data_IF_575818662786
#
_entry.id   IF_575818662786
#
_cell.length_a   1.000
_cell.length_b   1.000
_cell.length_c   1.000
_cell.angle_alpha   90.00
_cell.angle_beta   90.00
_cell.angle_gamma   90.00
#
_symmetry.space_group_name_H-M   'P 1'
#
loop_
_entity.id
_entity.type
_entity.pdbx_description
1 polymer ?
#
# COMPACT_ATOMS: atom_id res chain seq x y z
N UNK A 1 -17.18 -15.20 6.99
CA UNK A 1 -16.09 -14.47 7.80
C UNK A 1 -15.85 -13.06 7.51
N UNK A 2 -15.14 -12.62 6.22
CA UNK A 2 -14.39 -11.38 6.39
C UNK A 2 -15.60 -10.32 6.11
N UNK A 3 -16.73 -10.59 5.64
CA UNK A 3 -17.72 -9.61 5.94
C UNK A 3 -18.68 -9.14 6.94
N UNK A 4 -18.63 -9.62 7.99
CA UNK A 4 -18.54 -9.62 9.35
C UNK A 4 -17.51 -8.43 10.12
N UNK A 5 -15.93 -8.44 9.74
CA UNK A 5 -15.10 -7.59 10.08
C UNK A 5 -15.62 -5.90 9.33
N UNK A 6 -16.21 -5.94 8.34
CA UNK A 6 -16.22 -4.47 7.88
C UNK A 6 -17.24 -3.87 7.81
N UNK A 7 -18.46 -4.38 8.49
CA UNK A 7 -19.47 -3.75 9.08
C UNK A 7 -19.15 -3.24 10.48
N UNK A 8 -17.98 -3.61 11.48
CA UNK A 8 -16.94 -3.07 12.24
C UNK A 8 -16.25 -1.89 12.18
N UNK A 9 -16.27 -1.57 10.95
CA UNK A 9 -15.12 -0.60 10.75
C UNK A 9 -15.92 1.14 10.85
N UNK A 10 -17.29 0.66 10.57
CA UNK A 10 -18.20 1.97 10.82
C UNK A 10 -18.93 2.53 12.08
N UNK A 11 -19.56 1.75 12.75
CA UNK A 11 -20.24 2.22 13.87
C UNK A 11 -19.48 2.48 15.45
N UNK A 12 -18.43 1.36 15.90
CA UNK A 12 -17.82 1.60 17.00
C UNK A 12 -16.36 2.22 16.79
N UNK A 13 -15.87 2.21 15.42
CA UNK A 13 -14.60 2.86 15.09
C UNK A 13 -14.97 4.20 13.72
N UNK A 14 -15.29 5.17 14.62
CA UNK A 14 -14.55 6.66 13.57
C UNK A 14 -13.67 6.86 13.49
N UNK A 15 -13.68 7.17 11.90
CA UNK A 15 -11.80 7.87 11.62
C UNK A 15 -11.08 8.20 12.81
N UNK A 16 -9.68 8.31 12.68
CA UNK A 16 -9.05 8.70 13.59
C UNK A 16 -9.39 8.92 15.21
N UNK A 17 -10.22 7.73 15.85
CA UNK A 17 -10.55 8.25 17.20
C UNK A 17 -10.23 6.83 18.12
N UNK A 18 -8.89 6.17 17.81
CA UNK A 18 -8.49 5.10 18.48
C UNK A 18 -7.04 4.26 17.67
N UNK A 19 -7.00 3.53 18.62
CA UNK A 19 -5.54 3.03 18.11
C UNK A 19 -5.59 2.16 16.81
N UNK A 20 -7.46 1.68 16.48
CA UNK A 20 -7.52 1.25 14.94
C UNK A 20 -6.70 2.31 13.74
N UNK A 21 -6.56 3.15 13.79
CA UNK A 21 -6.22 3.93 13.12
C UNK A 21 -5.08 4.44 13.11
N UNK A 22 -3.75 3.65 13.32
CA UNK A 22 -2.32 4.08 13.53
C UNK A 22 -2.06 3.98 11.65
N UNK A 23 -1.26 4.50 11.08
CA UNK A 23 -0.96 4.54 9.63
C UNK A 23 -0.68 3.47 9.29
N UNK A 24 0.45 2.91 9.84
CA UNK A 24 1.20 1.46 9.25
C UNK A 24 -0.25 0.27 9.35
N UNK A 25 -0.79 0.63 10.29
CA UNK A 25 -1.70 -0.37 10.41
C UNK A 25 -3.24 -0.44 9.53
N UNK A 26 -3.66 0.96 9.22
CA UNK A 26 -4.20 1.54 8.12
C UNK A 26 -3.82 1.17 6.75
N UNK A 27 -2.56 1.65 6.27
CA UNK A 27 -1.74 1.17 5.25
C UNK A 27 -2.01 -0.47 5.11
N UNK A 28 -1.16 -1.35 5.98
CA UNK A 28 -1.49 -2.91 5.83
C UNK A 28 -3.15 -3.19 5.30
N UNK A 29 -3.55 -2.88 6.28
CA UNK A 29 -5.30 -3.22 5.92
C UNK A 29 -5.65 -2.83 4.76
N UNK A 30 -5.26 -1.46 4.00
CA UNK A 30 -5.57 -1.29 2.80
C UNK A 30 -5.08 -1.60 2.06
N UNK A 31 -4.09 -2.35 1.65
CA UNK A 31 -3.27 -3.21 0.99
C UNK A 31 -4.14 -4.55 0.78
N UNK A 32 -4.52 -5.13 1.76
CA UNK A 32 -5.51 -6.25 2.02
C UNK A 32 -6.70 -6.41 1.71
N UNK A 33 -7.63 -5.12 1.87
CA UNK A 33 -8.70 -4.70 1.62
C UNK A 33 -9.00 -4.47 -0.15
N UNK A 34 -7.51 -3.89 -0.83
CA UNK A 34 -7.92 -3.74 -2.08
C UNK A 34 -7.96 -4.68 -2.82
N UNK A 35 -6.80 -5.86 -2.37
CA UNK A 35 -6.26 -7.00 -2.84
C UNK A 35 -8.38 -7.73 -3.09
N UNK A 36 -8.63 -7.61 -1.50
CA UNK A 36 -10.18 -8.51 -1.66
C UNK A 36 -11.21 -7.92 -2.77
N UNK A 37 -11.21 -6.54 -2.87
CA UNK A 37 -12.38 -5.89 -3.75
C UNK A 37 -11.81 -6.27 -5.21
N UNK A 38 -10.54 -6.81 -5.56
CA UNK A 38 -9.98 -7.22 -6.89
C UNK A 38 -10.67 -8.69 -7.26
N UNK A 39 -10.43 -9.30 -5.88
CA UNK A 39 -11.45 -10.46 -6.24
C UNK A 39 -12.78 -10.61 -6.49
N UNK A 40 -13.21 -9.91 -5.58
CA UNK A 40 -14.77 -9.48 -5.42
C UNK A 40 -15.19 -9.23 -6.55
N UNK A 41 -14.36 -8.27 -7.51
CA UNK A 41 -14.85 -7.52 -8.86
C UNK A 41 -14.80 -8.99 -9.77
N UNK A 42 -13.58 -9.70 -9.70
CA UNK A 42 -13.39 -10.78 -10.88
C UNK A 42 -14.65 -11.98 -10.44
N UNK A 43 -14.94 -11.79 -9.10
CA UNK A 43 -16.13 -13.09 -8.92
C UNK A 43 -17.87 -13.02 -9.54
N UNK A 44 -18.01 -11.58 -9.93
CA UNK A 44 -19.19 -11.26 -10.57
C UNK A 44 -20.18 -11.15 -9.20
N UNK A 45 -19.85 -10.98 -7.79
CA UNK A 45 -20.48 -10.55 -6.60
C UNK A 45 -20.42 -9.78 -5.84
N UNK A 46 -21.83 -8.95 -6.07
CA UNK A 46 -22.09 -7.84 -4.65
C UNK A 46 -21.60 -6.50 -4.85
N UNK A 47 -22.75 -6.17 -5.67
CA UNK A 47 -22.29 -4.43 -5.82
C UNK A 47 -22.15 -3.90 -4.45
N UNK A 48 -22.99 -4.24 -3.45
CA UNK A 48 -23.25 -3.20 -2.00
C UNK A 48 -21.66 -3.90 -1.15
N UNK A 49 -21.09 -4.92 -0.94
CA UNK A 49 -19.98 -4.67 -0.69
C UNK A 49 -18.69 -4.42 -1.58
N UNK A 50 -19.01 -4.12 -2.70
CA UNK A 50 -17.76 -3.38 -3.49
C UNK A 50 -18.13 -1.81 -3.05
N UNK A 51 -19.65 -1.44 -2.62
CA UNK A 51 -19.71 -0.15 -3.05
C UNK A 51 -19.04 0.46 -1.26
N UNK A 52 -19.33 -0.74 0.22
CA UNK A 52 -19.11 -0.51 1.22
C UNK A 52 -17.01 -0.77 1.43
N UNK A 53 -16.74 -1.63 0.97
CA UNK A 53 -15.71 -1.21 0.27
C UNK A 53 -14.53 0.15 -0.51
N UNK A 54 -15.21 0.56 -1.01
CA UNK A 54 -14.48 1.53 -2.05
C UNK A 54 -14.92 2.98 -0.37
N UNK A 55 -16.02 3.15 0.23
CA UNK A 55 -16.58 3.90 1.04
C UNK A 55 -15.34 3.83 1.99
N UNK A 56 -14.79 3.26 3.20
CA UNK A 56 -13.76 2.21 3.55
C UNK A 56 -12.28 2.56 3.36
N UNK A 57 -12.09 2.47 1.91
CA UNK A 57 -11.04 2.57 1.23
C UNK A 57 -10.76 4.10 1.15
N UNK A 58 -11.66 4.72 0.91
CA UNK A 58 -11.27 5.92 0.94
C UNK A 58 -11.37 6.97 1.75
N UNK A 59 -11.56 6.57 2.89
CA UNK A 59 -11.60 6.90 4.54
C UNK A 59 -10.33 6.75 4.34
N UNK A 60 -9.34 5.44 4.05
CA UNK A 60 -8.38 5.03 4.61
C UNK A 60 -7.86 5.90 4.09
N UNK A 61 -7.76 6.17 2.62
CA UNK A 61 -6.74 7.48 1.74
C UNK A 61 -6.52 8.76 2.31
N UNK A 62 -7.69 9.13 2.54
CA UNK A 62 -7.95 10.33 2.91
C UNK A 62 -7.26 10.54 4.77
N UNK A 63 -7.14 9.26 5.27
CA UNK A 63 -6.46 9.55 6.72
C UNK A 63 -4.96 9.21 6.54
N UNK A 64 -4.42 8.57 5.52
CA UNK A 64 -3.17 7.88 5.02
C UNK A 64 -2.30 8.96 4.87
N UNK A 65 -2.93 9.70 3.24
CA UNK A 65 -2.78 10.86 3.44
C UNK A 65 -2.14 12.24 4.26
N UNK A 66 -2.95 12.10 5.11
CA UNK A 66 -2.74 13.55 6.64
C UNK A 66 -1.90 13.18 7.65
N UNK A 67 -1.79 11.31 7.56
CA UNK A 67 -0.79 10.74 8.81
C UNK A 67 0.34 10.36 8.31
N UNK A 68 0.68 10.43 7.04
CA UNK A 68 2.13 9.86 6.18
C UNK A 68 3.38 9.73 7.63
N UNK A 69 3.79 8.82 7.99
CA UNK A 69 5.15 8.19 8.49
C UNK A 69 6.47 8.44 8.13
N UNK A 70 6.47 9.92 7.58
CA UNK A 70 7.58 10.91 7.20
C UNK A 70 8.48 10.79 8.31
N UNK A 71 9.41 10.06 8.80
CA UNK A 71 10.52 10.67 10.16
C UNK A 71 12.14 10.43 9.55
N UNK A 72 12.50 10.47 10.31
CA UNK A 72 14.31 10.46 10.35
C UNK A 72 14.33 8.60 10.34
N UNK A 73 13.46 7.89 10.52
CA UNK A 73 13.89 6.75 10.76
C UNK A 73 12.53 5.87 10.65
N UNK A 74 12.29 5.96 9.10
CA UNK A 74 11.15 5.38 8.40
C UNK A 74 10.99 4.27 8.39
N UNK A 75 11.76 3.66 8.39
CA UNK A 75 11.61 1.83 8.57
C UNK A 75 10.88 1.12 7.79
N UNK A 76 10.02 -0.24 7.96
CA UNK A 76 8.95 -0.22 6.79
C UNK A 76 7.50 0.41 6.99
N UNK A 77 7.20 1.32 7.83
CA UNK A 77 6.40 2.45 7.97
C UNK A 77 6.18 2.95 7.20
N UNK A 78 6.69 3.77 6.20
CA UNK A 78 6.81 4.65 5.59
C UNK A 78 6.79 3.96 4.29
N UNK A 79 6.83 2.79 3.91
CA UNK A 79 7.26 2.04 2.79
C UNK A 79 5.72 1.42 2.43
N UNK A 80 5.25 1.12 3.35
CA UNK A 80 3.58 0.54 3.52
C UNK A 80 3.02 2.01 3.66
N UNK A 81 3.11 2.85 3.65
CA UNK A 81 2.65 4.09 3.61
C UNK A 81 2.02 4.45 2.28
N UNK A 82 3.53 4.37 1.21
CA UNK A 82 3.48 4.73 -0.24
C UNK A 82 3.17 3.82 -0.94
N UNK A 83 3.23 2.33 -0.51
CA UNK A 83 2.37 1.13 -1.18
C UNK A 83 0.80 1.56 -1.19
N UNK A 84 0.31 1.56 0.11
CA UNK A 84 -0.87 2.05 0.27
C UNK A 84 -1.44 3.09 -0.61
N UNK A 85 -1.04 4.11 -0.53
CA UNK A 85 -1.44 5.34 -1.78
C UNK A 85 -1.00 4.89 -2.50
N UNK A 86 -0.05 4.11 -3.33
CA UNK A 86 -0.33 4.04 -4.39
C UNK A 86 -1.27 3.56 -5.38
N UNK A 87 -1.68 1.75 -4.08
CA UNK A 87 -2.73 1.14 -4.91
C UNK A 87 -4.09 2.10 -4.78
N UNK A 88 -4.39 2.92 -3.64
CA UNK A 88 -5.83 3.67 -3.46
C UNK A 88 -5.57 4.64 -4.72
N UNK A 89 -4.78 5.12 -4.54
CA UNK A 89 -4.57 6.36 -6.07
C UNK A 89 -4.78 5.66 -7.30
N UNK A 90 -4.25 4.21 -7.79
CA UNK A 90 -4.39 3.53 -9.11
C UNK A 90 -6.03 3.23 -8.83
N UNK A 91 -6.61 2.95 -7.53
CA UNK A 91 -8.19 2.38 -7.84
C UNK A 91 -9.26 3.57 -7.91
N UNK A 92 -8.72 4.63 -7.51
CA UNK A 92 -9.42 6.18 -7.63
C UNK A 92 -8.97 7.55 -7.94
N UNK A 93 -7.66 7.76 -8.99
CA UNK A 93 -7.25 8.43 -9.63
C UNK A 93 -8.38 9.04 -10.85
N UNK A 94 -8.90 8.10 -11.21
CA UNK A 94 -10.35 8.61 -12.61
C UNK A 94 -10.97 9.05 -11.97
N UNK A 95 -11.56 9.21 -10.98
CA UNK A 95 -12.77 9.56 -10.37
C UNK A 95 -12.47 10.78 -9.16
N UNK A 96 -11.78 10.59 -8.38
CA UNK A 96 -11.29 11.26 -7.36
C UNK A 96 -9.98 12.03 -7.41
N UNK A 97 -9.91 13.45 -7.16
CA UNK A 97 -8.93 14.25 -7.32
C UNK A 97 -7.68 13.99 -6.73
N UNK A 98 -7.83 14.14 -5.54
CA UNK A 98 -6.70 13.64 -4.02
C UNK A 98 -5.80 12.61 -4.50
N UNK A 99 -7.01 11.27 -4.44
CA UNK A 99 -6.60 10.11 -5.13
C UNK A 99 -5.91 9.93 -6.03
N UNK A 100 -5.24 11.09 -7.26
CA UNK A 100 -4.57 11.43 -8.35
C UNK A 100 -3.26 12.32 -7.47
N UNK A 101 -3.35 12.67 -6.98
CA UNK A 101 -2.20 13.41 -6.26
C UNK A 101 -1.66 12.30 -4.82
N UNK A 102 -1.94 11.27 -4.33
CA UNK A 102 -1.96 9.96 -3.07
C UNK A 102 -1.29 9.57 -4.63
N UNK A 103 -1.57 9.05 -5.90
CA UNK A 103 -1.01 8.00 -6.87
C UNK A 103 0.04 8.75 -7.61
N UNK A 104 0.52 10.00 -8.04
CA UNK A 104 1.42 10.80 -8.47
C UNK A 104 2.40 10.97 -7.08
N UNK A 105 2.27 10.97 -5.88
CA UNK A 105 3.17 11.42 -4.83
C UNK A 105 3.96 10.16 -4.59
N UNK A 106 3.06 8.62 -4.59
CA UNK A 106 3.60 7.64 -4.23
C UNK A 106 5.12 7.28 -5.20
N UNK A 107 4.63 7.47 -6.53
CA UNK A 107 5.03 6.95 -7.59
C UNK A 107 6.69 7.62 -8.07
N UNK A 108 6.09 9.02 -7.68
CA UNK A 108 7.50 9.91 -7.03
C UNK A 108 8.62 9.62 -5.71
N UNK A 109 8.19 9.20 -4.97
CA UNK A 109 8.83 8.06 -3.35
C UNK A 109 8.99 7.09 -3.53
N UNK A 110 8.31 6.35 -4.35
CA UNK A 110 8.42 4.67 -3.91
C UNK A 110 9.60 4.06 -4.29
N UNK A 111 10.95 4.80 -5.53
CA UNK A 111 11.89 4.35 -6.34
C UNK A 111 13.00 4.58 -5.19
N UNK A 112 12.41 5.88 -4.75
CA UNK A 112 13.89 6.63 -3.69
C UNK A 112 14.00 6.40 -2.28
N UNK A 113 12.51 5.81 -2.03
CA UNK A 113 12.37 4.61 -0.92
C UNK A 113 13.39 3.67 -0.72
N UNK A 114 12.79 2.59 -2.17
CA UNK A 114 13.45 1.18 -1.88
C UNK A 114 15.14 1.50 -2.02
N UNK A 115 15.78 1.90 -2.48
CA UNK A 115 16.96 2.17 -2.36
C UNK A 115 17.79 2.91 -0.93
N UNK A 116 17.01 3.22 0.17
CA UNK A 116 16.85 3.68 1.21
C UNK A 116 16.63 2.18 2.26
N UNK A 117 16.15 1.56 1.83
CA UNK A 117 15.69 -0.14 2.38
C UNK A 117 16.73 -0.72 2.24
N UNK A 118 17.47 -0.45 1.31
CA UNK A 118 18.82 -2.15 1.00
C UNK A 118 20.24 -1.41 0.90
N UNK A 119 20.72 -2.24 1.80
CA UNK A 119 22.19 -1.86 1.57
C UNK A 119 22.61 -2.24 -0.07
N UNK A 120 23.76 -2.22 -0.45
CA UNK A 120 24.78 -2.83 -1.41
C UNK A 120 24.54 -4.04 -1.81
N UNK A 121 24.62 -4.64 -1.30
CA UNK A 121 24.35 -6.34 -0.88
C UNK A 121 23.02 -7.11 -1.01
N UNK A 122 21.95 -5.79 -0.40
CA UNK A 122 20.60 -6.36 -0.97
C UNK A 122 19.92 -6.49 0.51
N UNK A 123 20.61 -6.79 1.61
CA UNK A 123 20.11 -6.52 2.67
C UNK A 123 18.90 -5.52 3.00
N UNK A 124 18.22 -5.71 3.68
CA UNK A 124 17.31 -4.55 4.14
C UNK A 124 17.98 -4.09 5.57
N UNK A 125 17.83 -3.18 5.85
CA UNK A 125 18.55 -2.03 7.14
C UNK A 125 18.69 -2.58 8.64
N UNK A 126 17.05 -2.95 8.46
CA UNK A 126 16.64 -3.48 9.21
C UNK A 126 17.58 -4.71 10.57
N UNK A 127 17.67 -5.28 9.41
CA UNK A 127 18.77 -6.76 9.72
C UNK A 127 17.67 -7.62 10.32
N UNK A 128 16.61 -7.83 9.87
CA UNK A 128 15.61 -8.75 10.57
C UNK A 128 14.70 -9.33 9.37
N UNK A 129 14.83 -10.78 9.52
CA UNK A 129 14.24 -11.59 8.21
C UNK A 129 13.07 -11.33 7.91
N UNK A 130 11.93 -10.86 9.10
CA UNK A 130 10.65 -10.85 8.84
C UNK A 130 10.45 -8.99 8.04
N UNK A 131 11.09 -8.60 8.83
CA UNK A 131 10.98 -6.83 8.26
C UNK A 131 11.44 -7.57 6.62
N UNK A 132 12.59 -7.43 5.94
CA UNK A 132 13.11 -7.73 4.96
C UNK A 132 11.97 -8.61 4.12
N UNK A 133 11.32 -9.84 4.52
CA UNK A 133 10.29 -10.19 3.35
C UNK A 133 9.10 -9.26 3.46
N UNK A 134 8.68 -8.75 4.80
CA UNK A 134 7.46 -8.00 4.46
C UNK A 134 7.87 -6.94 3.62
N UNK A 135 8.91 -5.67 3.89
CA UNK A 135 9.54 -5.34 3.10
C UNK A 135 9.64 -5.16 1.54
N UNK A 136 10.26 -6.25 1.12
CA UNK A 136 10.49 -6.64 -0.38
C UNK A 136 8.75 -7.02 -0.80
N UNK A 137 7.83 -7.52 -0.09
CA UNK A 137 6.54 -7.35 -0.82
C UNK A 137 6.06 -6.29 -0.87
N UNK A 138 5.92 -5.45 0.04
CA UNK A 138 5.33 -4.15 -0.34
C UNK A 138 5.80 -3.44 -1.98
N UNK A 139 7.33 -3.48 -1.81
CA UNK A 139 7.85 -3.19 -2.94
C UNK A 139 7.61 -3.86 -4.66
N UNK A 140 7.89 -4.87 -4.07
CA UNK A 140 7.58 -5.74 -5.30
C UNK A 140 5.58 -5.98 -6.15
N UNK A 141 4.57 -5.53 -4.81
CA UNK A 141 3.54 -5.32 -5.38
C UNK A 141 3.14 -3.55 -5.84
N UNK A 142 4.36 -2.56 -5.13
CA UNK A 142 4.37 -1.57 -5.92
C UNK A 142 4.75 -1.26 -7.33
N UNK A 143 6.20 -2.06 -7.21
CA UNK A 143 6.66 -2.06 -9.13
C UNK A 143 6.03 -2.70 -10.05
N UNK A 144 4.82 -3.91 -9.55
CA UNK A 144 4.05 -4.45 -10.38
C UNK A 144 3.49 -3.56 -11.02
N UNK A 145 2.60 -2.69 -9.84
CA UNK A 145 1.80 -1.60 -10.57
C UNK A 145 2.39 -0.87 -11.47
N UNK A 146 3.32 0.15 -10.84
CA UNK A 146 3.48 0.95 -11.63
C UNK A 146 4.10 0.51 -13.16
N UNK A 147 4.64 -0.85 -13.29
CA UNK A 147 5.13 -1.27 -14.44
C UNK A 147 3.83 -2.02 -14.93
N UNK A 148 2.59 -2.20 -14.92
CA UNK A 148 1.36 -2.08 -15.52
C UNK A 148 0.74 -1.02 -15.65
N UNK A 149 1.22 0.02 -14.96
CA UNK A 149 0.40 1.48 -15.44
C UNK A 149 1.51 2.58 -16.29
N UNK A 150 2.40 1.38 -16.99
CA UNK A 150 3.37 2.12 -18.40
C UNK A 150 4.39 2.48 -17.29
N UNK A 151 4.88 2.83 -16.19
CA UNK A 151 5.55 3.97 -15.61
C UNK A 151 7.15 3.07 -15.68
N UNK A 152 7.86 3.55 -16.69
CA UNK A 152 9.43 3.36 -16.42
C UNK A 152 10.10 3.45 -15.18
N UNK A 153 10.63 2.36 -14.61
CA UNK A 153 11.34 2.19 -13.73
C UNK A 153 12.61 2.07 -13.79
N UNK A 154 13.57 2.79 -13.17
CA UNK A 154 15.25 3.08 -13.97
C UNK A 154 15.93 1.57 -14.13
N UNK A 155 16.89 1.31 -14.71
CA UNK A 155 17.31 0.18 -15.06
C UNK A 155 18.05 -0.45 -13.57
N UNK A 156 18.36 -0.05 -12.17
CA UNK A 156 19.21 -0.72 -11.00
C UNK A 156 18.21 -1.34 -10.39
N UNK A 157 16.62 -1.34 -10.71
CA UNK A 157 15.90 -2.47 -9.92
C UNK A 157 15.96 -3.47 -10.36
N UNK A 158 16.39 -3.82 -11.69
CA UNK A 158 16.65 -5.50 -11.98
C UNK A 158 17.61 -6.45 -11.69
N UNK A 159 18.05 -5.93 -10.51
CA UNK A 159 19.18 -6.74 -9.56
C UNK A 159 17.98 -7.93 -9.07
N UNK A 160 16.99 -7.87 -8.82
CA UNK A 160 16.02 -8.53 -7.79
C UNK A 160 15.02 -9.72 -9.38
N UNK A 161 15.85 -9.25 -10.35
CA UNK A 161 14.73 -9.80 -11.49
C UNK A 161 15.75 -11.55 -11.65
N UNK A 162 16.97 -11.37 -11.90
CA UNK A 162 17.71 -12.22 -11.93
C UNK A 162 17.76 -13.50 -11.42
N UNK A 163 18.63 -13.62 -10.19
CA UNK A 163 18.93 -14.93 -9.55
C UNK A 163 19.01 -14.57 -8.23
N UNK A 164 18.00 -13.98 -6.71
CA UNK A 164 18.06 -14.38 -5.73
C UNK A 164 16.77 -14.21 -5.07
N UNK A 165 15.84 -14.43 -5.11
CA UNK A 165 14.39 -14.33 -4.63
C UNK A 165 14.27 -15.77 -4.31
N UNK A 166 14.70 -16.20 -4.62
CA UNK A 166 14.11 -18.03 -3.51
C UNK A 166 15.13 -18.42 -1.81
N UNK A 167 13.96 -18.14 -1.12
CA UNK A 167 13.47 -18.46 0.20
C UNK A 167 11.98 -18.22 0.54
#
# INVERSE_FOLDING_TARGET
MYLQYFKQLEKPNPMAYSVNWYPMEVAVRTINLIQSRELLLVSAKGNKTINLLNEILLLHGVFLWRNLEYTDVRANHYAANLTALLLLGQVFKSFYKEAKQWYDFAIKKTEKEFHLQFFKDGVNFEKSIPYHRFVVELFFISFLVMKRSGIKLSPKHLLFSKTQMFL
#
